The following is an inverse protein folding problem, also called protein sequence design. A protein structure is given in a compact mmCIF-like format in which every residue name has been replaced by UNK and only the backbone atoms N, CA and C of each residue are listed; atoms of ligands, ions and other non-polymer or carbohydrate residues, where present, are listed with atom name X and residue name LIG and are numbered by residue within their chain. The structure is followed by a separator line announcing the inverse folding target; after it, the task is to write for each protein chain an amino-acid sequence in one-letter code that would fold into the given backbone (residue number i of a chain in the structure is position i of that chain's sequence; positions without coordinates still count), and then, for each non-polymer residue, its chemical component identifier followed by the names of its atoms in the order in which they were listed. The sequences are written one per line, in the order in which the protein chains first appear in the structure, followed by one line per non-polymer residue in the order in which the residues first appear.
data_IF_176510096903
#
_entry.id   IF_176510096903
#
_cell.length_a   1.000
_cell.length_b   1.000
_cell.length_c   1.000
_cell.angle_alpha   90.00
_cell.angle_beta   90.00
_cell.angle_gamma   90.00
#
_symmetry.space_group_name_H-M   'P 1'
#
loop_
_entity.id
_entity.type
_entity.pdbx_description
1 polymer ?
#
# COMPACT_ATOMS: atom_id res chain seq x y z
N UNK A 1 20.64 14.69 6.85
CA UNK A 1 21.39 13.41 6.53
C UNK A 1 20.64 12.15 7.70
N UNK A 2 20.03 11.19 6.60
CA UNK A 2 19.69 10.23 7.24
C UNK A 2 20.28 9.04 7.65
N UNK A 3 20.52 9.39 9.06
CA UNK A 3 21.85 8.11 9.61
C UNK A 3 21.53 6.75 8.93
N UNK A 4 22.79 6.80 7.77
CA UNK A 4 23.33 5.37 7.28
C UNK A 4 23.75 4.57 8.52
N UNK A 5 23.79 4.02 9.98
CA UNK A 5 24.05 3.89 10.92
C UNK A 5 23.50 2.11 10.63
N UNK A 6 23.44 1.06 10.16
CA UNK A 6 22.66 0.15 10.33
C UNK A 6 23.08 -0.35 11.60
N UNK A 7 21.53 -0.48 12.54
CA UNK A 7 21.97 -0.98 13.60
C UNK A 7 21.48 -2.85 13.52
N UNK A 8 22.06 -3.69 14.33
CA UNK A 8 21.97 -4.87 13.60
C UNK A 8 21.57 -5.35 15.91
N UNK A 9 20.29 -5.97 15.99
CA UNK A 9 19.72 -6.75 17.40
C UNK A 9 20.27 -8.42 17.60
N UNK A 10 21.40 -8.27 18.63
CA UNK A 10 21.91 -9.17 18.50
C UNK A 10 21.18 -10.75 18.91
N UNK A 11 19.85 -10.72 18.94
CA UNK A 11 18.42 -11.09 19.54
C UNK A 11 17.99 -11.30 17.95
N UNK A 12 17.69 -12.62 17.40
CA UNK A 12 16.80 -13.19 16.15
C UNK A 12 15.00 -12.33 17.03
N UNK A 13 14.26 -12.48 16.06
CA UNK A 13 13.26 -11.94 16.41
C UNK A 13 12.25 -13.81 16.24
N UNK A 14 11.18 -13.73 17.35
CA UNK A 14 10.75 -15.17 17.61
C UNK A 14 9.73 -15.51 16.58
N UNK A 15 9.87 -14.59 15.56
CA UNK A 15 9.16 -15.37 15.02
C UNK A 15 9.24 -14.47 13.17
N UNK A 16 9.07 -15.40 11.94
CA UNK A 16 9.64 -14.51 11.09
C UNK A 16 7.77 -14.27 10.36
N UNK A 17 7.93 -12.64 9.35
CA UNK A 17 6.29 -12.91 8.52
C UNK A 17 6.46 -13.32 7.60
N UNK A 18 5.61 -13.79 7.09
CA UNK A 18 5.77 -13.70 5.61
C UNK A 18 4.12 -13.39 4.35
N UNK A 19 4.61 -12.70 4.08
CA UNK A 19 4.20 -11.65 3.51
C UNK A 19 3.31 -11.72 1.74
N UNK A 20 1.97 -12.15 1.57
CA UNK A 20 1.54 -12.42 0.02
C UNK A 20 0.84 -10.37 -0.97
N UNK A 21 1.39 -10.24 -1.72
CA UNK A 21 0.79 -9.28 -2.62
C UNK A 21 -0.13 -9.57 -3.15
N UNK A 22 -1.62 -8.52 -3.37
CA UNK A 22 -2.53 -8.49 -4.42
C UNK A 22 -2.39 -7.49 -5.12
N UNK A 23 -2.39 -7.64 -6.63
CA UNK A 23 -2.93 -6.65 -7.04
C UNK A 23 -4.13 -6.22 -7.43
N UNK A 24 -4.56 -4.82 -7.30
CA UNK A 24 -6.25 -4.72 -7.55
C UNK A 24 -6.15 -4.08 -8.52
N UNK A 25 -5.26 -3.96 -9.70
CA UNK A 25 -5.31 -3.10 -11.04
C UNK A 25 -6.11 -4.17 -12.14
N UNK A 26 -6.12 -4.91 -11.77
CA UNK A 26 -7.05 -5.85 -13.13
C UNK A 26 -8.07 -6.48 -12.76
N UNK A 27 -8.78 -6.20 -11.51
CA UNK A 27 -9.88 -6.64 -10.83
C UNK A 27 -11.10 -6.87 -11.36
N UNK A 28 -11.41 -5.20 -12.10
CA UNK A 28 -12.87 -5.40 -13.29
C UNK A 28 -12.41 -5.78 -14.33
N UNK A 29 -11.27 -6.38 -14.75
CA UNK A 29 -11.27 -7.23 -16.37
C UNK A 29 -11.78 -8.68 -16.44
N UNK A 30 -12.28 -8.52 -17.23
CA UNK A 30 -13.16 -9.68 -17.63
C UNK A 30 -12.84 -11.02 -17.95
N UNK A 31 -11.63 -11.10 -17.80
CA UNK A 31 -10.47 -12.72 -17.95
C UNK A 31 -9.34 -12.37 -17.57
N UNK A 32 -8.77 -13.55 -16.60
CA UNK A 32 -7.69 -13.78 -16.33
C UNK A 32 -7.17 -13.58 -14.71
N UNK A 33 -8.60 -12.64 -14.05
CA UNK A 33 -8.20 -12.44 -12.52
C UNK A 33 -7.97 -12.94 -11.87
N UNK A 34 -6.99 -13.08 -10.98
CA UNK A 34 -6.88 -13.77 -9.31
C UNK A 34 -7.87 -12.78 -7.87
N UNK A 35 -8.69 -13.70 -7.70
CA UNK A 35 -9.65 -12.73 -6.93
C UNK A 35 -8.61 -13.06 -5.67
N UNK A 36 -9.05 -12.29 -4.36
CA UNK A 36 -8.38 -11.82 -3.21
C UNK A 36 -8.37 -12.76 -2.40
N UNK A 37 -9.48 -13.46 -2.28
CA UNK A 37 -9.52 -15.09 -1.90
C UNK A 37 -9.25 -16.13 -2.30
N UNK A 38 -8.76 -16.56 -3.58
CA UNK A 38 -8.56 -17.48 -4.37
C UNK A 38 -6.94 -17.86 -4.20
N UNK A 39 -5.75 -16.78 -4.00
CA UNK A 39 -4.76 -17.71 -4.08
C UNK A 39 -4.15 -18.71 -3.43
N UNK A 40 -3.55 -19.47 -3.97
CA UNK A 40 -2.64 -20.75 -2.57
C UNK A 40 -2.14 -19.82 -1.68
N UNK A 41 -2.96 -20.17 -0.02
CA UNK A 41 -2.15 -19.17 0.73
C UNK A 41 -1.48 -20.66 1.79
N UNK A 42 -1.52 -21.90 1.57
CA UNK A 42 -0.74 -22.81 2.37
C UNK A 42 -1.00 -23.05 3.71
N UNK A 43 -1.16 -21.80 4.41
CA UNK A 43 -1.24 -21.64 5.58
C UNK A 43 0.10 -20.69 6.04
N UNK A 44 0.90 -20.49 5.41
CA UNK A 44 2.46 -20.19 5.33
C UNK A 44 2.50 -18.53 6.15
N UNK A 45 1.38 -17.87 5.25
CA UNK A 45 1.34 -16.35 4.79
C UNK A 45 0.71 -15.96 6.68
N UNK A 46 1.84 -14.37 6.31
CA UNK A 46 1.01 -13.61 7.75
C UNK A 46 0.54 -12.34 7.45
N UNK A 47 0.55 -12.58 6.45
CA UNK A 47 -0.05 -10.81 6.41
C UNK A 47 -0.31 -11.01 4.43
N UNK A 48 -1.76 -10.45 3.92
CA UNK A 48 -1.86 -10.28 2.93
C UNK A 48 -1.59 -8.50 2.30
N UNK A 49 -1.46 -7.89 1.74
CA UNK A 49 -0.85 -6.59 1.17
C UNK A 49 -1.75 -6.65 -0.08
N UNK A 50 -2.78 -5.81 -0.43
CA UNK A 50 -3.42 -5.44 -1.22
C UNK A 50 -3.40 -4.05 -1.63
N UNK A 51 -3.21 -3.71 -2.98
CA UNK A 51 -3.15 -2.36 -3.47
C UNK A 51 -4.37 -1.85 -3.57
N UNK A 52 -4.24 -0.67 -2.99
CA UNK A 52 -5.38 0.54 -3.14
C UNK A 52 -4.93 2.06 -3.58
N UNK A 53 -6.30 2.37 -3.79
CA UNK A 53 -5.92 3.76 -4.82
C UNK A 53 -6.05 4.60 -3.55
N UNK A 54 -5.56 5.92 -3.98
CA UNK A 54 -5.35 7.06 -2.77
C UNK A 54 -6.15 8.31 -3.27
N UNK A 55 -6.84 8.39 -2.70
CA UNK A 55 -7.68 9.83 -2.36
C UNK A 55 -6.78 11.39 -2.19
N UNK A 56 -6.61 12.03 -3.47
CA UNK A 56 -6.04 13.10 -2.50
C UNK A 56 -6.81 14.24 -1.99
N UNK A 57 -8.03 14.23 -2.68
CA UNK A 57 -8.26 15.37 -1.64
C UNK A 57 -9.47 14.95 -0.52
N UNK A 58 -9.91 13.54 -0.44
CA UNK A 58 -9.89 13.25 1.50
C UNK A 58 -8.83 12.80 1.70
N UNK A 59 -7.89 12.58 1.82
CA UNK A 59 -6.09 12.03 2.20
C UNK A 59 -6.56 10.59 2.51
N UNK A 60 -6.98 10.34 2.14
CA UNK A 60 -7.02 8.26 2.46
C UNK A 60 -7.53 6.82 1.31
N UNK A 61 -7.39 6.03 1.81
CA UNK A 61 -7.54 5.04 0.51
C UNK A 61 -8.48 4.85 0.24
N UNK A 62 -8.92 4.59 -1.23
CA UNK A 62 -9.71 4.35 -1.30
C UNK A 62 -10.01 3.02 -1.90
N UNK A 63 -11.24 2.28 -1.18
CA UNK A 63 -12.06 1.03 -1.27
C UNK A 63 -12.91 1.14 -2.30
N UNK A 64 -13.36 2.07 -3.18
CA UNK A 64 -14.32 1.84 -3.87
C UNK A 64 -14.23 1.37 -5.35
N UNK A 65 -12.78 0.86 -5.85
CA UNK A 65 -12.56 0.61 -6.66
C UNK A 65 -12.43 -1.26 -6.04
N UNK A 66 -12.22 -1.66 -5.11
CA UNK A 66 -11.85 -2.88 -4.38
C UNK A 66 -14.16 -2.73 -4.33
N UNK A 67 -14.50 -2.75 -4.41
CA UNK A 67 -16.26 -2.54 -4.27
C UNK A 67 -16.42 -4.24 -4.36
N UNK A 68 -16.46 -4.85 -5.18
CA UNK A 68 -16.68 -6.39 -5.18
C UNK A 68 -15.64 -7.46 -4.60
N UNK A 69 -14.43 -7.22 -4.46
CA UNK A 69 -13.97 -7.86 -3.63
C UNK A 69 -12.79 -7.51 -2.23
N UNK A 70 -13.30 -6.40 -1.60
CA UNK A 70 -12.34 -5.93 -0.10
C UNK A 70 -13.64 -6.36 1.01
N UNK A 71 -14.52 -6.67 0.54
CA UNK A 71 -15.10 -7.91 0.97
C UNK A 71 -14.32 -9.28 1.24
N UNK A 72 -13.79 -9.84 0.26
CA UNK A 72 -13.21 -11.12 -0.19
C UNK A 72 -11.90 -10.71 0.59
N UNK A 73 -11.30 -9.80 0.39
CA UNK A 73 -9.87 -9.14 1.08
C UNK A 73 -9.72 -9.89 2.77
N UNK A 74 -11.18 -8.19 3.02
CA UNK A 74 -11.39 -8.13 4.20
C UNK A 74 -11.85 -9.82 5.57
N UNK A 75 -11.78 -11.06 4.74
CA UNK A 75 -12.47 -12.33 5.10
C UNK A 75 -11.37 -13.16 4.78
N UNK A 76 -10.20 -13.15 4.27
CA UNK A 76 -8.57 -13.59 4.51
C UNK A 76 -8.22 -13.73 6.00
N UNK A 77 -8.19 -14.71 6.65
CA UNK A 77 -7.99 -14.79 8.11
C UNK A 77 -6.83 -13.86 8.44
N UNK A 78 -5.69 -14.61 7.35
CA UNK A 78 -4.26 -13.37 7.77
C UNK A 78 -4.37 -12.27 7.96
N UNK A 79 -3.70 -10.90 8.08
CA UNK A 79 -3.74 -9.77 8.69
C UNK A 79 -3.73 -9.17 7.24
N UNK A 80 -4.94 -8.58 7.27
CA UNK A 80 -5.37 -7.74 5.62
C UNK A 80 -4.61 -6.29 6.05
N UNK A 81 -3.57 -5.97 4.70
CA UNK A 81 -2.81 -4.77 4.88
C UNK A 81 -3.14 -4.07 3.62
N UNK A 82 -3.46 -2.66 3.53
CA UNK A 82 -3.52 -2.14 2.42
C UNK A 82 -2.72 -1.67 1.70
N UNK A 83 -2.02 -2.17 0.50
CA UNK A 83 -1.11 -1.05 0.08
C UNK A 83 -1.42 0.23 -0.73
N UNK A 84 -0.78 1.44 -0.61
CA UNK A 84 -0.86 2.66 -1.01
C UNK A 84 0.57 2.96 -2.00
N UNK A 85 0.55 3.03 -3.32
CA UNK A 85 1.51 3.42 -3.58
C UNK A 85 1.38 2.43 -5.06
N UNK A 86 3.16 1.80 -5.61
CA UNK A 86 3.72 1.50 -6.25
C UNK A 86 4.31 1.93 -7.66
N UNK A 87 4.44 1.08 -8.34
CA UNK A 87 5.47 1.85 -9.77
C UNK A 87 4.46 3.09 -10.23
N UNK A 88 3.42 2.79 -11.07
CA UNK A 88 2.37 2.98 -11.89
C UNK A 88 2.05 4.67 -11.16
N UNK A 89 1.51 4.34 -9.36
CA UNK A 89 1.35 5.60 -8.82
C UNK A 89 2.29 6.65 -8.26
N UNK A 90 3.48 5.79 -8.05
CA UNK A 90 5.12 6.96 -8.03
C UNK A 90 5.62 6.81 -9.43
N UNK A 91 5.39 6.68 -10.53
CA UNK A 91 5.89 7.63 -11.51
C UNK A 91 5.16 8.02 -12.50
N UNK A 92 3.69 7.94 -12.64
CA UNK A 92 2.81 8.13 -13.08
C UNK A 92 2.72 10.27 -12.73
N UNK A 93 2.76 11.09 -13.89
CA UNK A 93 2.99 12.65 -13.88
C UNK A 93 1.68 13.09 -12.95
N UNK A 94 0.68 12.57 -12.49
CA UNK A 94 -0.39 13.10 -11.55
C UNK A 94 -0.70 12.17 -10.50
N UNK A 95 -0.11 11.41 -10.47
CA UNK A 95 0.17 10.23 -9.14
C UNK A 95 1.09 10.64 -8.00
N UNK A 96 2.19 10.41 -8.56
CA UNK A 96 3.82 10.67 -7.88
C UNK A 96 3.11 12.31 -7.02
N UNK A 97 2.59 13.04 -8.08
CA UNK A 97 2.28 14.26 -6.97
C UNK A 97 1.42 14.39 -5.64
N UNK A 98 0.73 13.29 -5.43
CA UNK A 98 -0.02 13.49 -4.76
C UNK A 98 0.70 12.71 -3.75
N UNK A 99 1.46 11.63 -3.58
CA UNK A 99 1.87 10.78 -2.36
C UNK A 99 2.95 12.19 -1.67
N UNK A 100 3.87 12.64 -2.74
CA UNK A 100 4.40 14.15 -2.11
C UNK A 100 4.10 14.92 -1.54
N UNK A 101 2.83 15.25 -1.87
CA UNK A 101 1.69 16.27 -1.06
C UNK A 101 1.77 15.93 -0.13
N UNK A 102 0.67 14.43 0.13
CA UNK A 102 0.46 14.02 1.51
C UNK A 102 1.20 13.90 2.10
N UNK A 103 2.73 13.53 1.94
CA UNK A 103 4.00 13.34 2.96
C UNK A 103 4.51 15.02 3.03
N UNK A 104 3.87 15.91 2.54
CA UNK A 104 4.46 17.26 3.87
C UNK A 104 3.77 17.25 5.28
N UNK A 105 4.76 17.60 5.77
CA UNK A 105 4.71 17.66 7.25
C UNK A 105 3.16 18.82 7.73
N UNK A 106 2.60 19.52 6.62
CA UNK A 106 1.08 20.13 6.64
C UNK A 106 0.20 19.17 6.73
N UNK A 107 0.52 18.14 6.27
CA UNK A 107 -0.55 17.30 5.77
C UNK A 107 -0.61 16.05 6.52
N UNK A 108 0.43 15.52 7.67
CA UNK A 108 0.66 14.28 8.13
C UNK A 108 -0.51 14.07 9.37
N UNK A 109 -1.10 15.45 9.92
CA UNK A 109 -2.25 15.47 11.07
C UNK A 109 -3.16 14.51 10.18
N UNK A 110 -3.66 15.09 9.23
CA UNK A 110 -4.83 14.92 7.84
C UNK A 110 -4.54 13.75 8.14
N UNK A 111 -3.45 12.57 7.41
CA UNK A 111 -3.63 11.54 6.38
C UNK A 111 -3.40 10.53 7.66
N UNK A 112 -3.00 10.58 8.87
CA UNK A 112 -2.69 10.07 10.24
C UNK A 112 -4.41 9.40 10.47
N UNK A 113 -5.03 10.78 11.02
CA UNK A 113 -6.34 10.72 11.36
C UNK A 113 -7.14 9.64 10.31
N UNK A 114 -7.09 10.06 9.34
CA UNK A 114 -7.92 9.80 8.13
C UNK A 114 -7.33 8.67 7.72
N UNK A 115 -6.63 7.80 7.79
CA UNK A 115 -6.06 6.27 7.98
C UNK A 115 -6.50 5.87 8.82
N UNK A 116 -6.25 6.52 10.37
CA UNK A 116 -7.15 5.68 11.02
C UNK A 116 -8.60 5.55 11.60
N UNK A 117 -9.02 6.61 10.69
CA UNK A 117 -10.59 6.28 10.45
C UNK A 117 -10.75 4.75 9.50
N UNK A 118 -10.07 5.08 8.41
CA UNK A 118 -10.54 4.17 7.18
C UNK A 118 -10.14 2.59 8.09
N UNK A 119 -9.07 2.34 9.08
CA UNK A 119 -8.71 1.16 9.50
C UNK A 119 -9.83 0.77 10.69
N UNK A 120 -10.70 2.02 11.16
CA UNK A 120 -11.61 1.75 12.43
C UNK A 120 -13.12 1.26 11.48
N UNK A 121 -13.33 2.27 10.71
CA UNK A 121 -14.33 1.99 9.85
C UNK A 121 -14.78 0.44 8.66
N UNK A 122 -13.06 0.19 7.95
CA UNK A 122 -13.32 -0.90 7.35
C UNK A 122 -12.30 -1.93 7.91
N UNK A 123 -11.74 -2.31 9.30
CA UNK A 123 -11.60 -3.33 9.30
C UNK A 123 -9.73 -3.94 9.25
N UNK A 124 -9.39 -3.02 8.11
CA UNK A 124 -8.10 -3.84 7.78
C UNK A 124 -6.98 -3.73 8.89
N UNK A 125 -5.98 -4.55 8.82
CA UNK A 125 -4.94 -4.70 10.45
C UNK A 125 -3.48 -3.65 10.35
N UNK A 126 -3.38 -3.38 8.46
CA UNK A 126 -2.21 -1.99 8.37
C UNK A 126 -2.66 -1.44 7.46
N UNK A 127 -1.56 -0.87 7.38
CA UNK A 127 -1.51 0.18 5.57
C UNK A 127 0.36 -0.47 5.34
N UNK A 128 0.66 -0.36 4.67
CA UNK A 128 1.71 -0.67 3.49
C UNK A 128 2.05 1.05 2.76
N UNK A 129 3.25 1.72 2.44
CA UNK A 129 3.32 2.98 2.59
C UNK A 129 4.44 2.47 0.83
N UNK A 130 3.69 1.91 -0.18
CA UNK A 130 4.95 1.35 -1.36
C UNK A 130 4.93 2.75 -2.28
N UNK A 131 5.82 3.66 -1.40
CA UNK A 131 6.48 4.91 -2.28
C UNK A 131 8.27 4.83 -2.79
N UNK A 132 7.67 4.83 -4.23
CA UNK A 132 9.03 4.22 -5.20
C UNK A 132 9.48 5.85 -6.54
N UNK A 133 10.23 6.40 -6.28
CA UNK A 133 10.95 6.74 -4.55
C UNK A 133 10.94 7.96 -4.22
N UNK A 134 11.10 8.18 -2.68
CA UNK A 134 11.11 9.57 -1.92
C UNK A 134 12.73 10.52 -2.42
N UNK A 135 12.53 11.42 -3.23
CA UNK A 135 13.74 12.04 -3.38
C UNK A 135 14.17 11.99 -4.56
N UNK A 136 14.08 11.18 -5.93
CA UNK A 136 14.08 11.11 -7.26
C UNK A 136 13.03 11.64 -7.85
N UNK A 137 13.46 12.75 -8.56
CA UNK A 137 12.65 13.16 -10.20
C UNK A 137 12.27 12.23 -10.93
N UNK A 138 11.08 12.91 -11.25
CA UNK A 138 10.48 12.12 -12.85
C UNK A 138 11.79 11.24 -13.50
N UNK A 139 11.77 10.24 -14.05
CA UNK A 139 12.85 10.08 -14.73
C UNK A 139 12.98 10.36 -15.95
N UNK A 140 12.14 11.39 -16.83
CA UNK A 140 11.97 12.26 -17.42
C UNK A 140 12.99 13.22 -17.49
N UNK A 141 13.28 13.52 -16.29
CA UNK A 141 14.29 14.61 -15.71
C UNK A 141 15.37 13.98 -15.45
N UNK A 142 16.09 12.67 -15.24
CA UNK A 142 17.35 12.08 -16.00
C UNK A 142 18.22 11.68 -17.34
N UNK A 143 17.00 11.93 -18.36
CA UNK A 143 17.17 11.71 -19.58
C UNK A 143 17.87 13.31 -20.60
N UNK A 144 17.54 14.15 -19.30
CA UNK A 144 18.07 15.73 -20.04
C UNK A 144 19.16 15.84 -19.52
N UNK A 145 20.00 15.40 -19.11
CA UNK A 145 21.34 15.35 -18.68
C UNK A 145 22.60 15.00 -19.30
#
# INVERSE_FOLDING_TARGET
NCSTTITNTSSLPKQFGWIGHCDSSNFDGGCLCLAAGVPNRDGSYTHICCDCRFDRCAWRSEFGFLSRQSQQFLAIPERNIISIGGWAFATELGMSNNLREALQEANHGTIATNLARCFRDKKFDGVDFYWEYPGVFPLSALVQR
#
